data_IF_662679030365
#
_entry.id   IF_662679030365
#
_cell.length_a   1.000
_cell.length_b   1.000
_cell.length_c   1.000
_cell.angle_alpha   90.00
_cell.angle_beta   90.00
_cell.angle_gamma   90.00
#
_symmetry.space_group_name_H-M   'P 1'
#
loop_
_entity.id
_entity.type
_entity.pdbx_description
1 polymer ?
#
# COMPACT_ATOMS: atom_id res chain seq x y z
N UNK A 1 -16.05 4.40 -7.19
CA UNK A 1 -14.76 3.98 -6.30
C UNK A 1 -15.24 3.92 -5.22
N UNK A 2 -16.07 2.88 -4.46
CA UNK A 2 -16.25 2.46 -3.14
C UNK A 2 -14.64 2.91 -2.07
N UNK A 3 -14.91 3.38 -1.02
CA UNK A 3 -13.72 3.99 0.07
C UNK A 3 -12.93 1.99 0.19
N UNK A 4 -13.46 1.12 0.18
CA UNK A 4 -12.87 0.11 0.57
C UNK A 4 -11.84 -0.79 -0.87
N UNK A 5 -12.63 -0.23 -1.58
CA UNK A 5 -11.30 -0.93 -2.88
C UNK A 5 -10.18 0.27 -2.62
N UNK A 6 -9.98 1.18 -2.42
CA UNK A 6 -8.85 2.01 -1.83
C UNK A 6 -8.26 2.03 -0.97
N UNK A 7 -8.99 1.60 0.34
CA UNK A 7 -8.49 1.20 1.41
C UNK A 7 -7.11 -0.62 0.88
N UNK A 8 -8.29 -1.23 0.39
CA UNK A 8 -7.66 -2.47 -0.31
C UNK A 8 -6.39 -2.49 -1.04
N UNK A 9 -6.23 -1.13 -1.98
CA UNK A 9 -5.51 -1.07 -2.79
C UNK A 9 -4.38 -0.17 -2.15
N UNK A 10 -4.07 0.32 -1.04
CA UNK A 10 -3.43 1.07 -0.60
C UNK A 10 -2.89 0.12 0.41
N UNK A 11 -3.32 -0.71 1.16
CA UNK A 11 -2.60 -1.58 1.74
C UNK A 11 -1.92 -2.37 0.87
N UNK A 12 -2.17 -3.38 -0.34
CA UNK A 12 -1.70 -4.06 -1.35
C UNK A 12 -0.71 -3.24 -2.11
N UNK A 13 -0.70 -2.07 -2.51
CA UNK A 13 1.13 -1.74 -2.17
C UNK A 13 1.91 -1.15 -1.01
N UNK A 14 1.61 -0.65 -0.03
CA UNK A 14 2.04 -0.65 0.99
C UNK A 14 3.27 -2.29 1.42
N UNK A 15 2.35 -2.73 1.16
CA UNK A 15 3.34 -4.67 1.82
C UNK A 15 3.26 -5.10 0.56
N UNK A 16 2.84 -4.61 -0.38
CA UNK A 16 4.21 -5.51 -1.53
C UNK A 16 5.40 -5.43 -1.35
N UNK A 17 6.51 -4.79 -1.20
CA UNK A 17 7.60 -5.01 -0.62
C UNK A 17 8.16 -6.06 0.58
N UNK A 18 7.15 -6.48 1.36
CA UNK A 18 7.32 -7.23 2.54
C UNK A 18 7.19 -8.76 1.92
N UNK A 19 5.89 -8.95 0.98
CA UNK A 19 4.80 -10.19 0.33
C UNK A 19 6.25 -10.44 -1.04
N UNK A 20 6.91 -9.63 -1.54
CA UNK A 20 8.09 -9.92 -2.37
C UNK A 20 9.56 -10.45 -1.76
N UNK A 21 9.44 -10.21 -0.49
CA UNK A 21 10.95 -10.35 0.84
C UNK A 21 12.11 -9.78 0.37
N UNK A 22 11.06 -8.53 -0.15
CA UNK A 22 12.69 -7.40 -0.37
C UNK A 22 13.06 -6.97 0.91
N UNK A 23 11.90 -6.81 2.00
CA UNK A 23 11.96 -5.90 3.30
C UNK A 23 11.32 -6.51 4.49
N UNK A 24 11.64 -6.87 5.59
CA UNK A 24 10.73 -7.44 7.05
C UNK A 24 10.29 -5.99 7.01
N UNK A 25 10.08 -4.90 7.16
CA UNK A 25 9.18 -4.17 7.13
C UNK A 25 8.87 -3.09 6.22
N UNK A 26 7.51 -2.76 5.87
CA UNK A 26 7.29 -1.92 5.00
C UNK A 26 7.92 -0.76 4.65
N UNK A 27 8.02 0.14 5.84
CA UNK A 27 8.84 1.70 6.20
C UNK A 27 10.66 1.22 5.67
N UNK A 28 11.24 0.04 5.60
CA UNK A 28 12.77 0.21 5.66
C UNK A 28 12.67 0.02 3.75
N UNK A 29 11.44 -0.13 3.04
CA UNK A 29 11.64 0.07 1.70
C UNK A 29 11.64 1.22 1.14
N UNK A 30 12.84 1.47 0.30
CA UNK A 30 13.40 3.41 -0.10
C UNK A 30 11.79 3.74 -1.06
N UNK A 31 11.51 2.83 -1.73
CA UNK A 31 10.63 3.60 -2.62
C UNK A 31 8.82 3.38 -2.23
N UNK A 32 8.83 2.95 -0.84
CA UNK A 32 7.45 3.18 -0.12
C UNK A 32 7.47 4.38 0.06
N UNK A 33 6.16 4.66 -0.02
CA UNK A 33 5.78 6.29 1.12
C UNK A 33 5.48 5.58 2.35
N UNK A 34 5.01 4.21 2.74
CA UNK A 34 4.73 3.89 4.01
C UNK A 34 5.95 4.65 5.41
N UNK A 35 7.00 5.09 5.32
CA UNK A 35 7.76 5.30 5.91
C UNK A 35 7.08 6.90 6.38
N UNK A 36 7.02 7.63 5.27
CA UNK A 36 6.21 8.83 5.36
C UNK A 36 4.87 9.06 5.61
N UNK A 37 3.85 8.23 5.35
CA UNK A 37 2.65 7.67 6.14
C UNK A 37 2.86 7.88 7.79
N UNK A 38 3.63 6.66 8.40
CA UNK A 38 4.08 6.41 9.63
C UNK A 38 4.55 7.94 9.97
N UNK A 39 5.50 8.35 10.15
CA UNK A 39 6.02 9.94 10.20
C UNK A 39 4.55 11.08 9.91
N UNK A 40 3.91 10.54 9.44
CA UNK A 40 2.94 12.12 9.54
C UNK A 40 3.79 13.41 8.59
N UNK A 41 4.43 12.59 8.08
CA UNK A 41 5.37 13.93 7.53
C UNK A 41 5.72 13.76 5.43
N UNK A 42 5.07 14.40 5.01
CA UNK A 42 5.31 14.26 3.26
C UNK A 42 7.29 14.29 3.25
N UNK A 43 7.33 13.70 1.87
CA UNK A 43 8.13 13.44 1.26
C UNK A 43 8.65 13.84 0.51
N UNK A 44 9.69 13.74 -0.70
CA UNK A 44 9.86 14.21 -2.27
C UNK A 44 9.17 13.55 -2.70
N UNK A 45 8.35 11.96 -2.65
CA UNK A 45 7.54 11.35 -3.77
C UNK A 45 5.98 11.45 -3.34
N UNK A 46 5.41 11.90 -2.22
CA UNK A 46 4.26 11.81 -1.42
C UNK A 46 3.83 12.64 -0.52
N UNK A 47 2.45 13.24 -0.69
CA UNK A 47 2.41 14.20 0.29
C UNK A 47 1.20 13.42 0.91
N UNK A 48 1.24 13.04 2.14
CA UNK A 48 0.70 12.63 3.13
C UNK A 48 -0.86 13.09 3.82
N UNK A 49 -0.75 14.46 3.79
CA UNK A 49 -2.16 14.85 4.42
C UNK A 49 -3.83 13.69 4.11
N UNK A 50 -3.95 14.29 2.15
CA UNK A 50 -5.10 13.71 1.77
C UNK A 50 -5.33 11.96 2.02
N UNK A 51 -4.36 11.40 2.21
CA UNK A 51 -4.28 9.45 3.16
C UNK A 51 -4.85 9.64 4.31
N UNK A 52 -3.72 10.83 5.16
CA UNK A 52 -3.89 10.45 6.54
C UNK A 52 -5.16 11.50 7.18
N UNK A 53 -6.08 11.86 6.45
CA UNK A 53 -7.52 12.48 6.98
C UNK A 53 -8.14 11.99 6.29
N UNK A 54 -7.67 10.25 5.63
CA UNK A 54 -9.30 9.98 5.31
C UNK A 54 -8.80 8.21 5.94
N UNK A 55 -7.79 8.05 6.72
CA UNK A 55 -6.90 7.08 7.43
C UNK A 55 -7.10 7.05 8.53
N UNK A 56 -7.47 7.70 9.67
CA UNK A 56 -7.37 8.10 11.00
C UNK A 56 -6.06 7.63 10.79
N UNK A 57 -5.74 6.55 11.65
CA UNK A 57 -4.49 5.52 12.07
C UNK A 57 -3.98 4.81 11.09
N UNK A 58 -2.49 5.15 10.07
CA UNK A 58 -1.85 4.74 9.40
C UNK A 58 -1.18 3.24 9.64
N UNK A 59 -0.93 3.49 10.59
CA UNK A 59 0.49 2.37 11.26
C UNK A 59 -0.67 1.06 11.15
N UNK A 60 -2.10 0.98 12.53
CA UNK A 60 -2.75 0.03 12.74
C UNK A 60 -3.51 -0.31 11.17
N UNK A 61 -4.01 0.63 10.50
CA UNK A 61 -3.92 -0.21 9.33
C UNK A 61 -3.14 -0.90 8.35
N UNK A 62 -2.23 -0.75 8.67
CA UNK A 62 -1.26 -2.18 8.03
C UNK A 62 -0.93 -3.06 8.87
N UNK A 63 -0.97 -2.71 10.09
CA UNK A 63 -1.25 -3.91 11.03
C UNK A 63 -1.79 -5.16 10.52
N UNK A 64 -3.35 -4.49 10.57
CA UNK A 64 -4.44 -5.85 9.83
C UNK A 64 -3.88 -6.48 8.70
N UNK A 65 -2.67 -6.58 7.67
CA UNK A 65 -2.47 -7.17 6.42
C UNK A 65 -3.61 -6.89 5.77
N UNK A 66 -2.89 -7.98 4.38
CA UNK A 66 -4.19 -8.14 3.67
C UNK A 66 -4.24 -9.50 3.51
N UNK A 67 -5.62 -9.77 3.99
CA UNK A 67 -6.67 -11.33 3.19
C UNK A 67 -5.62 -12.01 1.88
N UNK A 68 -5.63 -12.70 1.84
CA UNK A 68 -5.85 -13.68 0.71
C UNK A 68 -6.85 -13.34 -0.64
N UNK A 69 -8.04 -13.20 0.42
CA UNK A 69 -9.55 -13.06 -0.13
C UNK A 69 -9.22 -11.40 -1.22
N UNK A 70 -8.97 -10.79 -0.23
CA UNK A 70 -8.94 -8.93 -0.79
C UNK A 70 -7.92 -8.90 -1.66
N UNK A 71 -6.94 -9.98 -1.68
CA UNK A 71 -5.66 -9.99 -2.78
C UNK A 71 -6.55 -10.45 -4.27
N UNK A 72 -6.83 -11.38 -3.96
CA UNK A 72 -7.71 -12.07 -5.42
C UNK A 72 -9.16 -11.35 -5.68
N UNK A 73 -9.46 -10.23 -5.10
CA UNK A 73 -10.52 -9.61 -5.69
C UNK A 73 -9.90 -8.70 -5.92
N UNK A 74 -8.76 -8.22 -5.96
CA UNK A 74 -8.13 -6.55 -5.78
C UNK A 74 -7.63 -7.56 -7.56
N UNK A 75 -6.80 -8.87 -7.85
CA UNK A 75 -6.41 -9.16 -9.06
C UNK A 75 -7.44 -9.37 -10.14
N UNK A 76 -8.19 -10.22 -9.58
CA UNK A 76 -9.90 -10.05 -10.41
C UNK A 76 -10.07 -8.98 -11.06
N UNK A 77 -10.29 -7.52 -10.88
CA UNK A 77 -10.38 -6.18 -11.22
C UNK A 77 -9.07 -5.36 -12.02
N UNK A 78 -8.47 -6.12 -11.71
CA UNK A 78 -6.82 -5.67 -12.55
C UNK A 78 -6.43 -6.43 -14.05
N UNK A 79 -7.59 -7.22 -14.09
CA UNK A 79 -7.36 -8.12 -15.37
C UNK A 79 -7.69 -7.64 -16.67
N UNK A 80 -7.39 -6.42 -17.05
CA UNK A 80 -6.93 -5.28 -17.97
C UNK A 80 -5.38 -4.82 -18.58
N UNK A 81 -4.34 -5.28 -17.21
CA UNK A 81 -2.94 -5.13 -17.51
C UNK A 81 -2.17 -5.96 -17.06
N UNK A 82 -1.86 -6.92 -17.94
CA UNK A 82 -0.78 -7.82 -17.60
C UNK A 82 0.57 -7.55 -17.24
N UNK A 83 1.48 -8.13 -16.77
CA UNK A 83 2.56 -7.35 -16.52
C UNK A 83 3.09 -6.41 -15.72
N UNK A 84 2.47 -6.07 -14.46
CA UNK A 84 2.85 -4.44 -14.14
C UNK A 84 3.22 -4.81 -12.54
N UNK A 85 3.15 -5.76 -11.38
CA UNK A 85 3.70 -6.62 -10.36
C UNK A 85 5.03 -6.62 -10.57
N UNK A 86 6.08 -6.30 -11.15
CA UNK A 86 6.93 -6.60 -11.43
C UNK A 86 8.07 -5.16 -11.84
N UNK A 87 7.30 -4.49 -12.13
CA UNK A 87 7.70 -2.88 -12.79
C UNK A 87 7.49 -2.14 -11.95
N UNK A 88 7.32 -1.64 -10.64
CA UNK A 88 7.52 -0.60 -10.21
C UNK A 88 8.74 -0.41 -8.77
N UNK A 89 9.79 -0.56 -10.08
CA UNK A 89 11.17 0.04 -9.22
C UNK A 89 11.68 0.97 -10.44
#
# INVERSE_FOLDING_TARGET
>A
MDKTHLYVAARYVELNPVRANLVKKPQEYRWSSTSAHIAGRDDRLVHVAPLLEMFDEWSDFLSRGISDEEVEKFRCHERTGDHWALRVL
#
